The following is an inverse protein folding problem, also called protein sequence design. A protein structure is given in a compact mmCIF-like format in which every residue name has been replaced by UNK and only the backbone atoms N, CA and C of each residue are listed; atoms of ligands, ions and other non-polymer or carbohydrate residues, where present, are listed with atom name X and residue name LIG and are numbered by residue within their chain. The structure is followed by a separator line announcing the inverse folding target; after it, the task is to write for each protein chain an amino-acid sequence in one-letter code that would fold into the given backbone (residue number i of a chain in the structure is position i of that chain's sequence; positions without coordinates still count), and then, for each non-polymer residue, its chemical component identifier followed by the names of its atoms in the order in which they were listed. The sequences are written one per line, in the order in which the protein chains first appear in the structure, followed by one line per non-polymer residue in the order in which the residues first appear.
data_IF_225874539798
#
_entry.id   IF_225874539798
#
_cell.length_a   1.000
_cell.length_b   1.000
_cell.length_c   1.000
_cell.angle_alpha   90.00
_cell.angle_beta   90.00
_cell.angle_gamma   90.00
#
_symmetry.space_group_name_H-M   'P 1'
#
loop_
_entity.id
_entity.type
_entity.pdbx_description
1 polymer ?
#
# COMPACT_ATOMS: atom_id res chain seq x y z
N UNK A 1 6.40 -10.82 5.44
CA UNK A 1 7.52 -9.96 4.93
C UNK A 1 7.20 -9.54 3.98
N UNK A 2 7.32 -7.87 3.82
CA UNK A 2 6.67 -7.10 3.02
C UNK A 2 6.06 -6.72 2.01
N UNK A 3 5.00 -8.06 1.99
CA UNK A 3 3.45 -7.43 1.85
C UNK A 3 3.27 -6.25 3.01
N UNK A 4 4.46 -6.03 4.25
CA UNK A 4 4.14 -5.11 4.85
C UNK A 4 4.43 -3.65 4.12
N UNK A 5 5.09 -3.74 3.43
CA UNK A 5 5.16 -2.03 3.07
C UNK A 5 3.67 -1.37 2.86
N UNK A 6 3.10 -1.83 1.72
CA UNK A 6 1.71 -1.59 1.99
C UNK A 6 0.82 -1.60 2.98
N UNK A 7 1.06 -2.33 3.75
CA UNK A 7 0.38 -2.87 5.04
C UNK A 7 0.69 -1.59 6.20
N UNK A 8 2.00 -1.53 6.45
CA UNK A 8 2.82 -0.20 7.10
C UNK A 8 2.86 1.43 6.80
N UNK A 9 2.34 1.67 5.58
CA UNK A 9 1.65 2.30 5.94
C UNK A 9 0.19 2.87 6.46
N UNK A 10 -0.44 2.58 7.36
CA UNK A 10 -1.47 2.58 7.71
C UNK A 10 -1.17 2.95 9.56
N UNK A 11 -0.26 2.05 10.15
CA UNK A 11 0.03 2.51 11.41
C UNK A 11 1.00 3.92 10.80
N UNK A 12 1.63 4.27 10.04
CA UNK A 12 2.54 5.33 10.54
C UNK A 12 1.89 6.51 9.33
N UNK A 13 0.87 6.36 8.66
CA UNK A 13 -0.15 7.20 8.68
C UNK A 13 -1.28 7.59 9.48
N UNK A 14 -2.35 6.94 10.38
CA UNK A 14 -2.84 6.88 11.54
C UNK A 14 -2.01 7.51 12.20
N UNK A 15 -1.25 7.46 12.97
CA UNK A 15 -0.07 8.03 13.71
C UNK A 15 0.74 9.01 13.11
N UNK A 16 0.82 9.81 11.91
CA UNK A 16 1.22 10.62 11.52
C UNK A 16 0.10 11.57 11.68
N UNK A 17 0.39 12.35 13.09
CA UNK A 17 -0.06 13.64 13.45
C UNK A 17 0.14 15.00 12.91
N UNK A 18 0.92 15.06 11.90
CA UNK A 18 1.67 15.50 10.88
C UNK A 18 1.66 15.69 9.06
N UNK A 19 1.49 16.33 8.12
CA UNK A 19 1.87 16.02 6.66
C UNK A 19 3.13 15.69 6.93
N UNK A 20 4.40 16.30 7.99
CA UNK A 20 5.85 15.86 7.61
C UNK A 20 6.18 14.36 7.93
N UNK A 21 5.51 13.73 8.80
CA UNK A 21 5.39 12.52 9.19
C UNK A 21 4.92 11.12 7.84
N UNK A 22 3.21 11.73 7.71
CA UNK A 22 2.74 11.14 6.57
C UNK A 22 3.80 11.16 5.31
N UNK A 23 4.63 12.27 5.07
CA UNK A 23 5.35 12.66 3.82
C UNK A 23 6.81 11.27 3.71
N UNK A 24 7.66 11.40 4.75
CA UNK A 24 8.28 10.39 5.40
C UNK A 24 7.91 8.79 4.79
N UNK A 25 6.78 8.81 5.67
CA UNK A 25 5.52 7.70 5.23
C UNK A 25 6.33 7.11 4.00
N UNK A 26 5.39 8.12 3.04
CA UNK A 26 5.18 7.52 1.91
C UNK A 26 6.41 7.59 0.94
N UNK A 27 7.34 8.30 1.23
CA UNK A 27 8.81 8.29 1.05
C UNK A 27 9.38 6.96 1.38
N UNK A 28 9.38 6.74 2.53
CA UNK A 28 9.77 4.93 2.58
C UNK A 28 9.52 3.60 2.15
N UNK A 29 8.06 3.97 1.54
CA UNK A 29 7.61 2.99 0.66
C UNK A 29 7.75 3.37 -0.78
N UNK A 30 8.11 4.17 -1.50
CA UNK A 30 8.19 4.65 -2.57
C UNK A 30 9.92 3.94 -2.52
N UNK A 31 10.83 3.99 -2.35
CA UNK A 31 12.22 3.78 -2.09
C UNK A 31 12.08 2.30 -1.32
N UNK A 32 11.42 1.68 -1.01
CA UNK A 32 10.90 0.49 -1.69
C UNK A 32 10.44 -0.33 -2.26
N UNK A 33 9.84 0.23 -2.80
CA UNK A 33 9.47 -0.16 -4.38
C UNK A 33 10.31 0.37 -5.62
N UNK A 34 10.99 0.88 -5.44
CA UNK A 34 11.96 1.67 -6.81
C UNK A 34 13.35 0.49 -6.15
N UNK A 35 12.78 -0.36 -6.81
CA UNK A 35 13.80 -1.50 -6.82
C UNK A 35 15.33 -1.20 -7.11
N UNK A 36 15.59 -1.04 -8.63
CA UNK A 36 16.46 -0.45 -9.38
C UNK A 36 17.24 0.88 -8.59
N UNK A 37 16.51 1.82 -7.71
CA UNK A 37 17.00 2.86 -7.07
C UNK A 37 17.12 4.03 -8.48
N UNK A 38 16.03 4.43 -9.44
CA UNK A 38 16.46 5.29 -10.74
C UNK A 38 14.79 6.26 -10.46
N UNK A 39 14.59 6.41 -8.93
CA UNK A 39 13.31 7.29 -9.01
C UNK A 39 12.56 7.31 -9.64
N UNK A 40 12.27 5.52 -10.62
CA UNK A 40 11.10 5.22 -11.32
C UNK A 40 10.36 4.00 -10.58
N UNK A 41 8.94 4.47 -10.54
CA UNK A 41 8.30 2.88 -9.81
C UNK A 41 7.59 2.51 -11.62
N UNK A 42 8.45 1.51 -12.15
CA UNK A 42 7.59 0.57 -13.05
C UNK A 42 6.35 -0.39 -12.63
N UNK A 43 5.67 -1.41 -13.73
CA UNK A 43 5.34 -1.85 -13.20
C UNK A 43 5.75 -3.36 -13.29
N UNK A 44 6.87 -3.67 -13.64
CA UNK A 44 7.77 -5.13 -13.64
C UNK A 44 8.33 -5.24 -12.30
N UNK A 45 8.91 -3.47 -11.78
CA UNK A 45 9.15 -4.03 -10.01
C UNK A 45 8.00 -3.97 -8.86
N UNK A 46 6.52 -3.49 -9.61
CA UNK A 46 5.35 -4.00 -8.61
C UNK A 46 5.12 -5.33 -8.94
N UNK A 47 5.45 -6.00 -9.98
CA UNK A 47 5.38 -7.30 -10.57
C UNK A 47 6.70 -8.40 -9.52
N UNK A 48 7.80 -7.72 -9.26
CA UNK A 48 9.08 -8.51 -8.95
C UNK A 48 8.12 -7.96 -7.23
N UNK A 49 8.16 -7.17 -6.97
CA UNK A 49 7.54 -6.82 -5.25
C UNK A 49 6.48 -8.28 -4.99
N UNK A 50 5.68 -8.26 -5.61
CA UNK A 50 4.78 -9.06 -5.45
C UNK A 50 4.68 -10.69 -5.47
N UNK A 51 6.16 -10.82 -6.30
CA UNK A 51 6.09 -12.04 -6.37
C UNK A 51 6.93 -12.68 -5.53
N UNK A 52 7.88 -12.06 -5.03
CA UNK A 52 8.72 -12.18 -3.74
C UNK A 52 7.91 -12.64 -2.64
N UNK A 53 7.03 -12.05 -2.34
CA UNK A 53 6.27 -12.63 -1.15
C UNK A 53 4.66 -13.12 -1.15
N UNK A 54 4.48 -13.45 -2.27
CA UNK A 54 3.76 -14.67 -3.00
C UNK A 54 3.94 -15.97 -2.39
N UNK A 55 4.29 -16.25 -1.15
CA UNK A 55 4.96 -17.45 -1.12
C UNK A 55 4.29 -18.95 -1.24
N UNK A 56 3.02 -18.30 -0.56
CA UNK A 56 2.09 -19.83 -1.57
C UNK A 56 1.80 -19.90 -2.88
N UNK A 57 2.07 -18.86 -3.72
CA UNK A 57 2.43 -18.80 -5.09
C UNK A 57 0.72 -18.96 -5.29
N UNK A 58 -0.34 -18.59 -4.51
CA UNK A 58 -1.63 -18.93 -5.08
C UNK A 58 -2.35 -17.31 -5.95
N UNK A 59 -1.16 -16.54 -5.97
CA UNK A 59 -1.48 -15.50 -6.60
C UNK A 59 -2.45 -14.21 -5.71
N UNK A 60 -3.05 -14.69 -4.71
CA UNK A 60 -4.06 -14.04 -3.93
C UNK A 60 -4.10 -13.31 -2.88
N UNK A 61 -4.24 -12.42 -2.27
CA UNK A 61 -4.19 -11.89 -0.56
C UNK A 61 -5.39 -11.81 -0.66
N UNK A 62 -5.85 -12.97 0.71
CA UNK A 62 -7.48 -12.78 0.89
C UNK A 62 -7.38 -11.92 2.07
N UNK A 63 -8.66 -10.83 2.95
CA UNK A 63 -8.97 -10.74 3.64
C UNK A 63 -8.61 -11.08 4.81
N UNK A 64 -8.48 -12.39 4.85
CA UNK A 64 -7.76 -13.04 6.25
C UNK A 64 -6.27 -12.86 6.44
N UNK A 65 -5.43 -13.39 5.49
CA UNK A 65 -4.24 -13.21 5.21
C UNK A 65 -3.82 -11.73 5.53
N UNK A 66 -4.66 -10.71 5.13
CA UNK A 66 -4.49 -9.46 5.55
C UNK A 66 -4.39 -8.97 6.98
N UNK A 67 -5.61 -9.52 7.15
CA UNK A 67 -5.73 -9.18 9.04
C UNK A 67 -4.50 -9.60 9.71
N UNK A 68 -4.55 -11.10 9.82
CA UNK A 68 -3.07 -11.83 10.45
C UNK A 68 -2.49 -10.94 10.17
N UNK A 69 -1.86 -10.40 9.37
CA UNK A 69 -0.40 -10.21 9.07
C UNK A 69 -0.10 -8.85 9.75
N UNK A 70 -1.32 -8.21 9.77
CA UNK A 70 -1.24 -7.02 10.56
C UNK A 70 -1.22 -7.14 12.16
N UNK A 71 -2.39 -8.42 12.61
CA UNK A 71 -1.87 -8.38 14.12
C UNK A 71 -0.79 -9.50 14.30
N UNK A 72 -0.12 -10.03 13.59
CA UNK A 72 1.23 -10.58 13.88
C UNK A 72 2.23 -9.43 13.98
N UNK A 73 2.35 -8.43 12.99
CA UNK A 73 3.59 -7.86 12.49
C UNK A 73 3.48 -5.98 13.29
N UNK A 74 1.99 -5.76 13.91
CA UNK A 74 1.67 -4.68 14.59
C UNK A 74 0.95 -4.94 15.62
N UNK A 75 1.39 -5.75 16.42
CA UNK A 75 0.15 -6.57 17.82
C UNK A 75 -0.24 -5.46 18.62
N UNK A 76 0.65 -4.30 19.01
CA UNK A 76 0.44 -3.28 20.03
C UNK A 76 -0.75 -2.21 18.81
N UNK A 77 -0.45 -1.87 17.64
CA UNK A 77 -1.24 -0.94 16.93
C UNK A 77 -2.89 -1.42 16.78
N UNK A 78 -2.86 -2.48 16.59
CA UNK A 78 -4.39 -3.20 16.62
C UNK A 78 -6.00 -2.98 17.43
N UNK A 79 -5.13 -2.59 18.91
CA UNK A 79 -5.94 -1.98 19.56
C UNK A 79 -6.53 -0.63 19.56
N UNK A 80 -5.98 0.23 18.47
CA UNK A 80 -6.87 1.58 18.39
C UNK A 80 -7.71 1.24 17.24
N UNK A 81 -8.83 2.03 17.49
CA UNK A 81 -9.81 1.99 16.62
C UNK A 81 -9.39 2.34 15.14
N UNK A 82 -8.95 3.69 15.10
CA UNK A 82 -8.59 4.50 14.10
C UNK A 82 -7.96 3.76 13.47
N UNK A 83 -6.61 3.13 13.48
CA UNK A 83 -5.68 2.20 13.28
C UNK A 83 -6.32 0.97 12.30
N UNK A 84 -7.00 0.39 13.33
CA UNK A 84 -7.68 -0.73 12.94
C UNK A 84 -8.87 -0.76 12.02
N UNK A 85 -9.55 0.22 11.82
CA UNK A 85 -10.56 1.27 10.64
C UNK A 85 -9.89 0.91 9.22
N UNK A 86 -8.89 2.03 9.86
CA UNK A 86 -7.95 2.56 8.38
C UNK A 86 -7.27 1.34 8.02
N UNK A 87 -6.70 -0.10 8.57
CA UNK A 87 -6.19 -1.25 8.00
C UNK A 87 -8.00 -2.20 6.99
N UNK A 88 -8.92 -1.85 7.72
CA UNK A 88 -9.94 -2.85 7.23
C UNK A 88 -10.44 -1.68 5.70
N UNK A 89 -10.48 -0.34 5.92
CA UNK A 89 -10.58 0.59 4.58
C UNK A 89 -9.64 0.02 3.80
N UNK A 90 -8.26 -0.12 3.82
CA UNK A 90 -7.21 0.20 3.00
C UNK A 90 -7.34 -1.43 1.87
N UNK A 91 -7.82 -2.51 2.72
CA UNK A 91 -7.68 -3.92 1.74
C UNK A 91 -9.07 -3.32 0.91
N UNK A 92 -9.91 -3.19 1.35
CA UNK A 92 -11.48 -2.58 -0.16
C UNK A 92 -10.77 -0.82 -0.79
N UNK A 93 -9.61 -0.39 -0.77
CA UNK A 93 -9.30 0.64 -2.00
C UNK A 93 -8.50 -0.21 -2.55
N UNK A 94 -8.05 -1.58 -2.14
CA UNK A 94 -7.04 -2.44 -3.27
C UNK A 94 -7.31 -3.27 -3.52
N UNK A 95 -8.31 -3.88 -3.02
CA UNK A 95 -9.60 -4.90 -3.79
C UNK A 95 -10.37 -4.28 -4.50
N UNK A 96 -9.76 -3.39 -6.01
CA UNK A 96 -10.43 -2.65 -7.19
C UNK A 96 -11.42 -3.68 -7.30
N UNK A 97 -11.54 -4.69 -7.77
CA UNK A 97 -12.36 -4.95 -8.38
C UNK A 97 -13.59 -6.27 -7.32
N UNK A 98 -13.47 -5.58 -6.13
CA UNK A 98 -14.36 -5.97 -4.51
C UNK A 98 -14.29 -7.74 -4.75
N UNK A 99 -13.75 -8.57 -5.20
CA UNK A 99 -13.88 -9.86 -5.28
C UNK A 99 -13.68 -10.55 -3.28
N UNK A 100 -12.91 -9.80 -2.81
CA UNK A 100 -12.39 -10.48 -1.32
C UNK A 100 -10.87 -10.45 -1.32
N UNK A 101 -10.28 -10.37 -2.95
CA UNK A 101 -8.93 -10.94 -2.87
C UNK A 101 -7.98 -9.74 -3.37
N UNK A 102 -6.95 -9.12 -2.95
CA UNK A 102 -5.72 -8.20 -3.13
C UNK A 102 -5.03 -9.23 -4.68
N UNK A 103 -5.06 -9.19 -5.84
CA UNK A 103 -4.41 -9.95 -7.04
C UNK A 103 -3.40 -8.88 -8.11
N UNK A 104 -2.68 -9.36 -8.54
CA UNK A 104 -1.84 -8.09 -9.35
C UNK A 104 -2.52 -7.58 -10.79
N UNK A 105 -3.86 -7.69 -10.50
CA UNK A 105 -4.76 -6.64 -11.33
C UNK A 105 -4.97 -5.97 -10.81
N UNK A 106 -5.12 -5.84 -9.45
CA UNK A 106 -5.75 -5.16 -8.31
C UNK A 106 -4.49 -3.87 -8.07
N UNK A 107 -3.21 -4.46 -8.41
CA UNK A 107 -2.21 -3.40 -7.82
C UNK A 107 -1.70 -2.95 -9.43
N UNK A 108 -2.44 -3.49 -10.72
CA UNK A 108 -2.16 -2.71 -11.93
C UNK A 108 -3.53 -1.78 -11.78
N UNK A 109 -4.15 -1.72 -10.97
CA UNK A 109 -5.32 -0.69 -11.10
C UNK A 109 -4.88 0.37 -9.92
N UNK A 110 -3.88 0.08 -8.86
CA UNK A 110 -3.15 1.14 -8.11
C UNK A 110 -2.15 1.68 -8.60
N UNK A 111 -1.50 0.91 -10.12
CA UNK A 111 -0.02 1.81 -11.16
C UNK A 111 -1.06 2.84 -11.76
N UNK A 112 -2.11 2.51 -11.86
CA UNK A 112 -2.52 3.25 -13.21
C UNK A 112 -3.54 4.09 -12.79
N UNK A 113 -3.57 4.13 -10.95
CA UNK A 113 -4.19 5.09 -10.85
C UNK A 113 -3.25 6.56 -9.97
N UNK A 114 -2.13 5.81 -10.07
CA UNK A 114 -0.77 6.56 -9.28
C UNK A 114 -0.11 7.35 -10.36
N UNK A 115 -0.20 6.59 -11.68
CA UNK A 115 0.61 6.86 -13.44
C UNK A 115 -0.17 8.13 -13.63
N UNK A 116 -0.23 9.34 -13.06
CA UNK A 116 -1.26 10.51 -13.26
C UNK A 116 -1.74 10.74 -14.68
N UNK A 117 0.11 11.18 -15.31
CA UNK A 117 0.04 11.72 -16.83
C UNK A 117 0.43 10.13 -17.53
N UNK A 118 -0.05 9.08 -17.56
CA UNK A 118 -0.20 7.91 -18.22
C UNK A 118 1.43 7.68 -19.17
N UNK A 119 2.30 7.69 -18.95
CA UNK A 119 3.37 7.31 -19.16
C UNK A 119 4.07 6.09 -18.99
N UNK A 120 3.70 5.13 -18.22
CA UNK A 120 3.83 3.77 -17.63
C UNK A 120 5.26 3.85 -16.25
N UNK A 121 5.05 5.33 -16.09
CA UNK A 121 6.40 5.74 -15.01
C UNK A 121 5.29 5.95 -13.68
N UNK A 122 5.72 5.44 -12.35
CA UNK A 122 5.10 6.12 -11.21
C UNK A 122 6.04 7.33 -11.01
N UNK A 123 6.54 8.66 -10.94
CA UNK A 123 7.27 9.33 -10.04
C UNK A 123 7.42 9.38 -8.65
N UNK A 124 8.30 9.68 -7.93
CA UNK A 124 8.09 10.24 -6.72
C UNK A 124 6.99 11.36 -6.19
N UNK A 125 6.75 12.31 -7.62
CA UNK A 125 5.28 13.34 -6.96
C UNK A 125 4.12 12.46 -7.09
N UNK A 126 4.19 11.75 -8.40
CA UNK A 126 2.37 10.74 -8.64
C UNK A 126 2.50 10.31 -7.60
N UNK A 127 3.55 9.23 -6.65
CA UNK A 127 3.24 8.19 -6.06
C UNK A 127 2.63 9.42 -4.67
N UNK A 128 3.47 10.27 -4.15
CA UNK A 128 2.74 11.24 -3.39
C UNK A 128 1.64 11.86 -3.52
N UNK A 129 1.29 12.35 -4.69
CA UNK A 129 -0.21 12.90 -4.94
C UNK A 129 -1.32 11.58 -4.86
N UNK A 130 -0.68 10.50 -5.32
CA UNK A 130 -1.92 9.31 -4.84
C UNK A 130 -2.18 9.00 -3.50
N UNK A 131 -0.80 8.70 -2.85
CA UNK A 131 -1.19 8.16 -1.49
C UNK A 131 -1.41 9.33 -0.65
N UNK A 132 -1.41 10.28 -1.16
CA UNK A 132 -2.10 11.49 0.16
C UNK A 132 -3.75 12.00 0.39
N UNK A 133 -4.01 11.62 -1.15
CA UNK A 133 -5.29 11.35 -1.50
C UNK A 133 -6.30 10.15 -0.68
N UNK A 134 -5.54 8.78 -1.21
CA UNK A 134 -5.76 7.89 -0.33
C UNK A 134 -6.12 8.29 1.38
N UNK A 135 -4.95 8.81 1.73
CA UNK A 135 -4.49 9.11 3.58
C UNK A 135 -5.76 9.92 3.78
N UNK A 136 -6.09 10.97 3.26
CA UNK A 136 -7.41 12.18 3.13
C UNK A 136 -8.29 11.10 3.62
N UNK A 137 -8.81 9.99 2.82
CA UNK A 137 -9.86 9.32 2.55
C UNK A 137 -9.98 8.17 3.74
N UNK A 138 -9.32 7.44 4.30
CA UNK A 138 -8.72 6.86 5.07
C UNK A 138 -9.14 7.13 6.61
N UNK A 139 -8.54 8.40 6.82
CA UNK A 139 -7.93 9.04 7.94
C UNK A 139 -9.44 10.16 8.41
N UNK A 140 -9.57 10.71 7.78
CA UNK A 140 -10.11 12.19 7.49
C UNK A 140 -11.83 12.00 6.82
N UNK A 141 -12.18 10.74 6.29
CA UNK A 141 -13.17 10.70 5.32
C UNK A 141 -14.04 9.67 6.01
#
# INVERSE_FOLDING_TARGET
TMMLLLLALIPALALAQTTADLTVTIDGVFDALDYNFDNEITRDELTKFFQTYDANHDNRISRADYTAAIEENFPNETHDPLITNAYRNLFDVLDNNKNGFIEPNDLDAVFRNADDNNNGIVTRAEFHKYFNEIFIFLVLG
#
